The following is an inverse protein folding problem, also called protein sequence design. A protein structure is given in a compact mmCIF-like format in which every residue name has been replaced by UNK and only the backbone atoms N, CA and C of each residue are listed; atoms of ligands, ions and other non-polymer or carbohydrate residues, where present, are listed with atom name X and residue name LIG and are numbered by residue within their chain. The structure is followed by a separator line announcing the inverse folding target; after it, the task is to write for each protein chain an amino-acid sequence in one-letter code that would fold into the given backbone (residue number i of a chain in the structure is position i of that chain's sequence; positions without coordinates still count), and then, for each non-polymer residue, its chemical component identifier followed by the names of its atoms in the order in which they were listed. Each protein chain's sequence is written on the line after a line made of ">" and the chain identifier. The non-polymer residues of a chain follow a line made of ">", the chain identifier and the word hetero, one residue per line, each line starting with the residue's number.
data_IF_534403429241
#
_entry.id   IF_534403429241
#
_cell.length_a   1.000
_cell.length_b   1.000
_cell.length_c   1.000
_cell.angle_alpha   90.00
_cell.angle_beta   90.00
_cell.angle_gamma   90.00
#
_symmetry.space_group_name_H-M   'P 1'
#
loop_
_entity.id
_entity.type
_entity.pdbx_description
1 polymer ?
#
# COMPACT_ATOMS: atom_id res chain seq x y z
N UNK A 1 5.06 38.21 59.92
CA UNK A 1 4.53 38.21 58.21
C UNK A 1 4.48 36.73 57.88
N UNK A 2 3.18 36.34 57.67
CA UNK A 2 3.37 34.97 57.24
C UNK A 2 3.40 35.16 55.72
N UNK A 3 4.31 34.82 54.83
CA UNK A 3 4.77 34.45 53.30
C UNK A 3 4.07 33.46 52.72
N UNK A 4 3.01 33.60 52.17
CA UNK A 4 2.28 31.86 51.20
C UNK A 4 3.01 32.35 50.21
N UNK A 5 3.77 31.30 49.94
CA UNK A 5 4.07 30.49 48.96
C UNK A 5 3.23 29.32 48.00
N UNK A 6 2.86 30.44 47.29
CA UNK A 6 1.56 30.06 46.18
C UNK A 6 2.74 28.98 45.30
N UNK A 7 2.88 28.07 45.37
CA UNK A 7 3.49 27.02 44.16
C UNK A 7 2.65 27.25 42.93
N UNK A 8 3.01 27.78 42.14
CA UNK A 8 2.17 27.63 40.83
C UNK A 8 2.70 26.56 40.21
N UNK A 9 2.24 25.00 40.10
CA UNK A 9 2.16 24.18 39.44
C UNK A 9 1.88 24.13 38.10
N UNK A 10 2.66 24.15 37.19
CA UNK A 10 2.90 24.49 35.83
C UNK A 10 2.89 23.34 35.68
N UNK A 11 1.42 22.64 35.32
CA UNK A 11 1.80 21.10 34.03
C UNK A 11 1.76 21.88 32.97
N UNK A 12 3.06 21.62 32.54
CA UNK A 12 3.11 21.62 31.09
C UNK A 12 2.54 20.36 30.52
N UNK A 13 1.15 20.28 30.28
CA UNK A 13 0.99 19.47 29.28
C UNK A 13 1.68 19.25 27.95
N UNK A 14 2.29 18.19 27.95
CA UNK A 14 3.43 17.83 26.98
C UNK A 14 2.35 16.92 26.23
N UNK A 15 1.70 17.64 25.24
CA UNK A 15 1.17 17.67 24.09
C UNK A 15 2.55 16.26 23.21
N UNK A 16 2.43 15.37 23.19
CA UNK A 16 2.93 14.15 22.63
C UNK A 16 2.31 14.60 21.15
N UNK A 17 2.27 15.34 20.06
CA UNK A 17 2.14 14.74 18.98
C UNK A 17 2.54 14.16 18.56
N UNK A 18 1.69 12.09 18.15
CA UNK A 18 2.19 11.87 17.31
C UNK A 18 2.77 12.33 16.43
N UNK A 19 4.08 12.53 15.84
CA UNK A 19 4.25 12.89 14.56
C UNK A 19 4.63 11.34 14.11
N UNK A 20 3.16 10.96 12.89
CA UNK A 20 3.32 10.03 12.10
C UNK A 20 4.39 10.70 11.08
N UNK A 21 5.00 9.68 9.96
CA UNK A 21 5.52 10.19 8.89
C UNK A 21 4.94 10.97 7.95
N UNK A 22 5.53 11.84 7.49
CA UNK A 22 4.32 12.08 6.08
C UNK A 22 5.23 11.72 4.72
N UNK A 23 6.15 10.94 4.34
CA UNK A 23 5.89 9.88 3.91
C UNK A 23 7.51 8.96 4.20
N UNK A 24 6.93 7.49 3.47
CA UNK A 24 7.32 6.03 4.10
C UNK A 24 8.02 5.43 2.92
N UNK A 25 8.62 4.49 2.75
CA UNK A 25 9.19 3.53 1.81
C UNK A 25 8.30 2.37 2.37
N UNK A 26 7.53 1.40 1.20
CA UNK A 26 7.26 0.25 1.44
C UNK A 26 7.76 -0.57 0.26
N UNK A 27 7.76 -2.10 1.11
CA UNK A 27 8.01 -2.94 -0.11
C UNK A 27 7.69 -4.46 0.00
N UNK A 28 6.98 -4.37 -1.05
CA UNK A 28 6.47 -6.00 -0.92
C UNK A 28 7.34 -7.38 -1.81
N UNK A 29 7.52 -7.85 -0.77
CA UNK A 29 8.11 -9.45 -1.99
C UNK A 29 7.36 -10.54 -1.37
N UNK A 30 6.75 -11.11 -2.39
CA UNK A 30 6.12 -12.27 -2.93
C UNK A 30 6.08 -12.74 -3.45
N UNK A 31 5.17 -14.31 -3.79
CA UNK A 31 5.00 -15.42 -4.57
C UNK A 31 3.79 -15.18 -4.98
N UNK A 32 3.62 -14.99 -6.83
CA UNK A 32 2.41 -15.65 -7.51
C UNK A 32 1.74 -16.80 -7.33
N UNK A 33 0.59 -16.43 -6.71
CA UNK A 33 0.18 -17.97 -6.30
C UNK A 33 -1.33 -18.20 -7.29
N UNK A 34 -2.13 -18.04 -7.82
CA UNK A 34 -2.74 -18.25 -9.26
C UNK A 34 -2.38 -17.02 -9.82
N UNK A 35 -3.04 -17.60 -11.39
CA UNK A 35 -3.07 -16.78 -12.39
C UNK A 35 -4.24 -17.35 -13.56
N UNK A 36 -5.08 -17.19 -13.37
CA UNK A 36 -6.45 -17.42 -13.97
C UNK A 36 -6.58 -16.76 -15.27
N UNK A 37 -6.54 -17.19 -16.74
CA UNK A 37 -6.66 -16.47 -17.63
C UNK A 37 -7.74 -16.75 -18.43
N UNK A 38 -8.85 -15.93 -18.80
CA UNK A 38 -10.29 -16.07 -20.14
C UNK A 38 -9.05 -15.44 -21.39
N UNK A 39 -9.06 -16.33 -22.20
CA UNK A 39 -8.48 -15.57 -23.78
C UNK A 39 -10.05 -15.68 -24.40
N UNK A 40 -9.97 -14.21 -25.06
CA UNK A 40 -10.92 -13.82 -26.08
C UNK A 40 -10.44 -14.28 -27.54
N UNK A 41 -11.69 -14.84 -28.53
CA UNK A 41 -11.44 -15.42 -29.24
C UNK A 41 -11.24 -14.58 -30.61
N UNK A 42 -10.93 -13.70 -30.09
CA UNK A 42 -10.84 -12.51 -31.11
C UNK A 42 -9.37 -11.22 -30.83
N UNK A 43 -8.99 -12.16 -29.68
CA UNK A 43 -7.49 -11.37 -29.08
C UNK A 43 -7.88 -10.26 -27.71
N UNK A 44 -6.91 -10.47 -26.79
CA UNK A 44 -7.17 -10.14 -25.95
C UNK A 44 -7.24 -10.80 -24.55
N UNK A 45 -7.48 -10.82 -23.15
CA UNK A 45 -7.50 -11.70 -22.40
C UNK A 45 -8.29 -10.97 -20.98
N UNK A 46 -8.59 -11.73 -20.03
CA UNK A 46 -8.99 -11.23 -18.93
C UNK A 46 -8.20 -11.76 -17.59
N UNK A 47 -7.31 -11.33 -16.68
CA UNK A 47 -6.36 -12.36 -15.96
C UNK A 47 -6.90 -11.95 -14.79
N UNK A 48 -7.39 -12.94 -13.74
CA UNK A 48 -7.45 -12.96 -12.59
C UNK A 48 -6.03 -13.46 -11.61
N UNK A 49 -5.05 -12.52 -10.73
CA UNK A 49 -4.19 -13.04 -9.86
C UNK A 49 -4.26 -12.77 -8.57
N UNK A 50 -3.63 -13.68 -7.86
CA UNK A 50 -2.87 -13.72 -6.55
C UNK A 50 -1.87 -13.71 -5.86
N UNK A 51 -1.20 -12.69 -5.41
CA UNK A 51 -0.03 -12.97 -4.75
C UNK A 51 0.19 -12.56 -3.49
N UNK A 52 1.17 -13.05 -2.52
CA UNK A 52 0.79 -13.21 -1.18
C UNK A 52 2.90 -13.42 -0.64
N UNK A 53 3.17 -12.50 0.49
CA UNK A 53 4.13 -12.49 1.26
C UNK A 53 4.39 -12.13 2.22
N UNK A 54 5.54 -11.16 1.97
CA UNK A 54 5.80 -10.00 3.27
C UNK A 54 5.82 -8.66 3.00
N UNK A 55 5.96 -7.70 3.85
CA UNK A 55 6.33 -6.42 3.18
C UNK A 55 7.00 -6.01 4.27
N UNK A 56 7.94 -4.88 3.95
CA UNK A 56 9.38 -4.18 4.72
C UNK A 56 8.42 -2.58 4.65
N UNK A 57 8.85 -2.02 5.74
CA UNK A 57 8.69 -0.08 5.14
C UNK A 57 9.66 -0.06 6.36
N UNK A 58 10.17 1.75 6.33
CA UNK A 58 11.45 2.25 6.75
C UNK A 58 10.76 2.86 8.13
N UNK A 59 9.60 2.87 8.41
CA UNK A 59 8.82 3.01 9.96
C UNK A 59 8.61 2.75 10.57
N UNK A 60 9.72 1.62 10.74
CA UNK A 60 9.32 0.48 11.80
C UNK A 60 8.35 -0.83 11.68
N UNK A 61 7.62 -0.84 10.59
CA UNK A 61 6.35 -1.40 10.60
C UNK A 61 6.89 -2.66 9.27
N UNK A 62 6.73 -3.81 9.49
CA UNK A 62 6.69 -5.30 9.09
C UNK A 62 5.55 -6.52 9.01
N UNK A 63 5.33 -7.21 8.03
CA UNK A 63 4.98 -8.37 8.32
C UNK A 63 4.46 -9.17 7.10
N UNK A 64 2.85 -9.37 6.47
CA UNK A 64 2.26 -10.48 5.52
C UNK A 64 1.41 -9.33 4.89
N UNK A 65 1.70 -10.05 3.08
CA UNK A 65 0.58 -9.05 2.66
C UNK A 65 -0.55 -10.59 2.24
N UNK A 66 -1.46 -9.68 1.42
CA UNK A 66 -1.95 -10.72 0.03
C UNK A 66 -2.63 -9.53 -0.52
N UNK A 67 -2.24 -9.84 -2.08
CA UNK A 67 -3.10 -9.33 -3.07
C UNK A 67 -3.74 -9.87 -4.17
N UNK A 68 -5.53 -9.71 -4.16
CA UNK A 68 -6.06 -9.80 -5.83
C UNK A 68 -6.42 -8.99 -6.66
N UNK A 69 -6.49 -9.18 -7.44
CA UNK A 69 -6.97 -8.12 -8.36
C UNK A 69 -7.22 -9.20 -9.83
N UNK A 70 -7.39 -8.03 -11.03
CA UNK A 70 -7.32 -8.76 -11.92
C UNK A 70 -7.05 -7.45 -13.27
N UNK A 71 -6.57 -8.10 -14.24
CA UNK A 71 -6.25 -7.26 -15.77
C UNK A 71 -7.10 -7.31 -16.71
N UNK A 72 -7.51 -6.73 -17.28
CA UNK A 72 -8.29 -6.68 -19.03
C UNK A 72 -6.85 -6.29 -19.76
N UNK A 73 -6.81 -6.76 -20.79
CA UNK A 73 -5.35 -6.65 -21.60
C UNK A 73 -6.50 -6.63 -22.91
N UNK A 74 -6.20 -5.99 -24.33
CA UNK A 74 -6.73 -6.12 -25.71
C UNK A 74 -5.87 -6.54 -26.32
N UNK A 75 -6.43 -6.62 -27.57
CA UNK A 75 -5.98 -7.86 -28.57
C UNK A 75 -4.61 -7.78 -28.91
N UNK A 76 -3.99 -6.06 -28.85
CA UNK A 76 -2.46 -6.46 -29.13
C UNK A 76 -1.35 -6.23 -27.64
N UNK A 77 -2.13 -6.81 -26.78
CA UNK A 77 -1.59 -7.20 -25.44
C UNK A 77 -1.56 -6.10 -24.68
N UNK A 78 -2.06 -5.00 -24.74
CA UNK A 78 -1.67 -3.99 -24.01
C UNK A 78 -3.08 -3.72 -22.77
N UNK A 79 -2.79 -3.44 -21.07
CA UNK A 79 -3.60 -3.22 -20.25
C UNK A 79 -4.65 -2.34 -20.93
N UNK A 80 -5.87 -2.32 -20.59
CA UNK A 80 -7.09 -1.57 -20.93
C UNK A 80 -7.71 -1.28 -19.47
N UNK A 81 -7.44 -2.32 -18.41
CA UNK A 81 -8.32 -2.01 -16.98
C UNK A 81 -7.22 -2.71 -16.08
N UNK A 82 -6.45 -2.32 -14.91
CA UNK A 82 -6.38 -2.90 -13.57
C UNK A 82 -7.23 -2.72 -12.25
N UNK A 83 -7.34 -3.25 -11.66
CA UNK A 83 -7.85 -3.31 -10.31
C UNK A 83 -7.39 -4.70 -9.19
N UNK A 84 -6.71 -3.84 -8.00
CA UNK A 84 -6.22 -4.77 -6.92
C UNK A 84 -6.78 -4.34 -6.12
N UNK A 85 -6.98 -5.13 -4.63
CA UNK A 85 -6.60 -4.75 -3.19
C UNK A 85 -5.21 -5.75 -2.58
N UNK A 86 -5.01 -4.94 -1.74
CA UNK A 86 -3.95 -5.61 -0.74
C UNK A 86 -4.81 -6.00 0.96
N UNK A 87 -4.65 -6.61 1.17
CA UNK A 87 -4.59 -6.26 2.83
C UNK A 87 -3.23 -6.49 3.53
N UNK A 88 -2.73 -6.01 4.42
CA UNK A 88 -1.68 -6.17 5.14
C UNK A 88 -1.25 -6.58 6.67
N UNK A 89 -1.06 -7.63 7.13
CA UNK A 89 -1.13 -7.13 8.39
C UNK A 89 0.27 -7.13 9.11
N UNK A 90 0.48 -6.03 9.77
CA UNK A 90 2.15 -6.06 10.68
C UNK A 90 2.26 -6.72 11.63
N UNK A 91 3.64 -6.43 12.18
CA UNK A 91 3.78 -7.75 13.44
C UNK A 91 3.24 -7.70 14.61
N UNK A 92 2.21 -6.61 15.15
CA UNK A 92 1.11 -6.02 15.89
C UNK A 92 0.00 -6.89 15.35
N UNK A 93 0.13 -7.42 14.53
CA UNK A 93 -1.54 -7.80 14.01
C UNK A 93 -2.51 -6.72 13.38
N UNK A 94 -1.78 -5.54 13.37
CA UNK A 94 -2.84 -4.45 12.81
C UNK A 94 -3.11 -4.53 11.69
N UNK A 95 -4.08 -4.35 10.96
CA UNK A 95 -3.92 -4.10 9.29
C UNK A 95 -4.24 -2.97 8.32
N UNK A 96 -4.07 -2.89 7.57
CA UNK A 96 -4.40 -1.74 6.29
C UNK A 96 -4.88 -2.41 5.38
N UNK A 97 -5.00 -1.79 4.45
CA UNK A 97 -5.79 -2.11 3.03
C UNK A 97 -5.29 -0.99 2.26
N UNK A 98 -4.80 -1.47 1.14
CA UNK A 98 -4.30 -0.91 0.05
C UNK A 98 -4.97 -1.06 -0.97
N UNK A 99 -5.60 -0.23 -1.97
CA UNK A 99 -6.38 -0.37 -3.49
C UNK A 99 -5.79 0.57 -4.24
N UNK A 100 -5.68 -0.33 -6.06
CA UNK A 100 -4.87 0.72 -6.88
C UNK A 100 -5.95 0.09 -8.12
N UNK A 101 -5.82 0.87 -9.27
CA UNK A 101 -6.08 1.21 -10.46
C UNK A 101 -4.80 1.83 -11.84
N UNK A 102 -5.51 0.86 -12.49
CA UNK A 102 -4.32 1.44 -13.63
C UNK A 102 -5.56 1.55 -15.33
N UNK A 103 -5.67 2.57 -16.06
CA UNK A 103 -6.70 2.31 -16.93
C UNK A 103 -5.71 2.49 -18.15
N UNK A 104 -6.00 2.12 -19.20
CA UNK A 104 -5.87 2.37 -20.59
C UNK A 104 -5.23 4.06 -21.03
N UNK A 105 -3.98 4.14 -21.27
CA UNK A 105 -3.40 5.77 -21.13
C UNK A 105 -2.99 6.35 -19.91
N UNK A 106 -3.12 6.03 -18.87
CA UNK A 106 -2.95 6.35 -18.07
C UNK A 106 -1.56 6.62 -17.30
N UNK A 107 -0.89 5.48 -17.78
CA UNK A 107 0.29 5.23 -17.46
C UNK A 107 1.31 5.20 -19.04
N UNK A 108 2.52 5.46 -18.55
CA UNK A 108 3.53 5.62 -19.82
C UNK A 108 4.26 4.50 -19.28
N UNK A 109 4.84 3.79 -18.19
CA UNK A 109 5.53 2.97 -17.82
C UNK A 109 4.93 2.13 -17.30
N UNK A 110 5.33 0.98 -18.27
CA UNK A 110 4.05 -0.48 -17.65
C UNK A 110 4.69 -1.07 -16.43
N UNK A 111 5.52 -0.79 -15.61
CA UNK A 111 5.70 -1.47 -14.62
C UNK A 111 5.57 -0.54 -13.60
N UNK A 112 4.99 1.03 -13.34
CA UNK A 112 4.66 1.93 -12.66
C UNK A 112 3.36 2.06 -12.42
N UNK A 113 2.77 2.16 -10.49
CA UNK A 113 1.30 2.11 -10.87
C UNK A 113 1.10 3.16 -9.51
N UNK A 114 -0.12 3.42 -8.99
CA UNK A 114 -0.43 3.80 -8.40
C UNK A 114 -1.41 3.44 -7.21
N UNK A 115 -1.32 3.34 -5.84
CA UNK A 115 -2.44 2.65 -4.88
C UNK A 115 -2.31 3.54 -3.86
N UNK A 116 -3.62 3.49 -2.98
CA UNK A 116 -3.77 4.53 -1.74
C UNK A 116 -4.16 3.54 -0.69
N UNK A 117 -3.91 3.96 0.27
CA UNK A 117 -4.37 3.38 1.85
C UNK A 117 -5.99 3.79 2.18
N UNK A 118 -6.81 2.92 1.99
CA UNK A 118 -8.43 3.69 2.22
C UNK A 118 -8.96 2.86 3.57
N UNK A 119 -8.06 1.46 3.97
CA UNK A 119 -8.84 1.89 5.62
C UNK A 119 -7.22 1.22 6.25
N UNK A 120 -7.26 1.60 7.57
CA UNK A 120 -6.32 0.67 8.78
C UNK A 120 -6.72 0.77 10.18
N UNK A 121 -6.30 0.10 10.82
CA UNK A 121 -6.59 -0.11 11.81
C UNK A 121 -5.18 0.55 13.08
N UNK A 122 -5.95 0.80 14.19
CA UNK A 122 -4.86 1.28 15.37
C UNK A 122 -3.61 2.34 14.63
N UNK A 123 -2.40 1.74 14.60
CA UNK A 123 -1.22 2.63 14.05
C UNK A 123 -1.87 3.03 12.56
N UNK A 124 -1.99 2.38 11.70
CA UNK A 124 -2.37 2.89 10.13
C UNK A 124 -3.68 3.70 10.25
N UNK A 125 -4.47 3.97 11.03
CA UNK A 125 -5.86 4.39 11.12
C UNK A 125 -4.84 6.49 10.69
N UNK A 126 -3.87 6.75 10.87
CA UNK A 126 -3.17 7.94 10.71
C UNK A 126 -2.83 7.88 8.81
N UNK A 127 -2.78 7.00 8.34
CA UNK A 127 -1.73 6.55 7.06
C UNK A 127 -3.14 6.51 6.32
N UNK A 128 -4.46 6.25 6.41
CA UNK A 128 -5.54 6.61 5.27
C UNK A 128 -5.45 7.79 4.20
N UNK A 129 -5.27 7.56 3.53
CA UNK A 129 -5.15 8.65 2.47
C UNK A 129 -4.23 8.77 1.62
N UNK A 130 -3.05 8.22 2.40
CA UNK A 130 -1.99 7.99 1.80
C UNK A 130 -1.87 7.51 0.12
N UNK A 131 -0.90 7.97 -0.47
CA UNK A 131 -0.76 7.64 -2.12
C UNK A 131 0.16 7.22 -2.14
N UNK A 132 0.60 5.82 -2.94
CA UNK A 132 1.66 5.26 -3.11
C UNK A 132 2.09 5.13 -4.49
N UNK A 133 3.05 5.18 -5.19
CA UNK A 133 3.79 5.25 -6.26
C UNK A 133 4.63 3.81 -6.25
N UNK A 134 3.98 2.52 -6.85
CA UNK A 134 5.20 1.28 -6.69
C UNK A 134 5.29 1.28 -8.03
N UNK A 135 6.86 0.78 -8.04
CA UNK A 135 7.22 -0.46 -9.28
C UNK A 135 7.18 -1.60 -9.29
N UNK A 136 6.83 -2.62 -10.19
CA UNK A 136 6.77 -4.06 -10.31
C UNK A 136 7.59 -4.94 -10.96
N UNK A 137 8.41 -5.45 -10.49
CA UNK A 137 9.62 -6.59 -10.90
C UNK A 137 9.46 -7.91 -10.40
N UNK A 138 9.55 -8.95 -11.38
CA UNK A 138 9.11 -10.24 -11.47
C UNK A 138 10.48 -10.94 -11.71
N UNK A 139 10.49 -11.79 -11.03
CA UNK A 139 11.77 -12.91 -10.94
C UNK A 139 11.07 -14.14 -11.18
N UNK A 140 11.08 -14.69 -11.93
CA UNK A 140 9.87 -16.26 -12.51
C UNK A 140 8.77 -15.59 -12.05
N UNK A 141 8.03 -16.45 -10.66
CA UNK A 141 7.11 -16.16 -9.98
C UNK A 141 7.46 -15.43 -8.81
N UNK A 142 8.24 -14.90 -8.85
CA UNK A 142 8.61 -14.02 -7.55
C UNK A 142 8.24 -12.32 -7.60
N UNK A 143 7.78 -11.29 -6.82
CA UNK A 143 7.13 -10.66 -7.12
C UNK A 143 7.61 -9.44 -6.33
N UNK A 144 8.81 -8.60 -6.90
CA UNK A 144 9.46 -7.25 -6.10
C UNK A 144 8.62 -5.82 -6.40
N UNK A 145 8.01 -5.36 -5.40
CA UNK A 145 7.37 -3.79 -5.37
C UNK A 145 7.69 -3.39 -4.12
N UNK A 146 8.41 -2.27 -4.78
CA UNK A 146 8.93 -0.97 -3.82
C UNK A 146 7.96 0.57 -4.05
N UNK A 147 7.56 0.74 -3.09
CA UNK A 147 6.94 1.52 -3.18
C UNK A 147 7.10 2.62 -2.23
N UNK A 148 6.88 4.06 -2.62
CA UNK A 148 6.70 5.29 -1.99
C UNK A 148 5.23 6.14 -1.96
N UNK A 149 4.96 5.87 -0.80
CA UNK A 149 4.03 6.58 0.13
C UNK A 149 4.14 8.31 0.65
N UNK A 150 3.14 8.83 0.43
CA UNK A 150 3.22 9.82 0.41
C UNK A 150 1.46 10.70 1.11
N UNK A 151 2.01 11.72 1.79
CA UNK A 151 0.55 12.41 2.49
C UNK A 151 0.16 13.23 1.30
N UNK A 152 -1.08 13.08 1.11
CA UNK A 152 -2.24 13.64 -0.38
C UNK A 152 -2.68 14.95 0.10
N UNK A 153 -2.38 14.73 1.80
CA UNK A 153 -3.44 16.30 1.77
C UNK A 153 -2.83 17.49 2.28
#
# INVERSE_FOLDING_TARGET
>A
GKVNYETYSYFKSLFFSTLYAEEFKYKVIGKLKTDNVIDFPEGGKFVSFHHEGGFETDIGKYGEYQCRGSILYDKNEKLVNMFFACENFDQNGQKFINMGKRFKGSDIDRAVGNMSIIEGEGFWKDYIGYRCTYAVEYVNKVIFAPAQCKNSF
#
